data_IF_299017683052
#
_entry.id   IF_299017683052
#
_cell.length_a   1.000
_cell.length_b   1.000
_cell.length_c   1.000
_cell.angle_alpha   90.00
_cell.angle_beta   90.00
_cell.angle_gamma   90.00
#
_symmetry.space_group_name_H-M   'P 1'
#
loop_
_entity.id
_entity.type
_entity.pdbx_description
1 polymer ?
#
# COMPACT_ATOMS: atom_id res chain seq x y z
N UNK A 1 -4.33 -6.34 9.34
CA UNK A 1 -5.40 -6.70 8.87
C UNK A 1 -5.43 -5.82 7.20
N UNK A 2 -6.75 -6.67 6.07
CA UNK A 2 -6.73 -6.37 5.08
C UNK A 2 -7.67 -5.17 5.17
N UNK A 3 -7.61 -4.20 4.41
CA UNK A 3 -8.41 -2.71 4.58
C UNK A 3 -9.11 -3.30 2.62
N UNK A 4 -10.67 -2.98 4.05
CA UNK A 4 -12.00 -3.25 3.37
C UNK A 4 -12.37 -1.92 2.28
N UNK A 5 -11.94 -0.68 2.75
CA UNK A 5 -11.82 0.50 2.72
C UNK A 5 -11.10 1.71 2.64
N UNK A 6 -10.86 2.20 1.40
CA UNK A 6 -10.21 3.40 1.27
C UNK A 6 -9.99 4.31 2.43
N UNK A 7 -11.02 4.56 3.36
CA UNK A 7 -11.15 4.98 4.65
C UNK A 7 -10.71 4.56 5.25
N UNK A 8 -9.75 3.27 5.82
CA UNK A 8 -9.04 2.64 6.29
C UNK A 8 -7.53 2.93 6.42
N UNK A 9 -7.62 2.90 5.66
CA UNK A 9 -5.67 3.44 5.13
C UNK A 9 -5.25 4.13 5.76
N UNK A 10 -3.76 4.57 6.62
CA UNK A 10 -3.69 5.43 7.27
C UNK A 10 -3.74 6.74 6.60
N UNK A 11 -3.62 7.62 8.05
CA UNK A 11 -3.73 9.21 7.47
C UNK A 11 -2.99 9.71 6.82
N UNK A 12 -1.87 9.70 6.72
CA UNK A 12 -0.54 9.78 5.89
C UNK A 12 -1.15 9.30 4.47
N UNK A 13 -1.20 8.34 4.47
CA UNK A 13 -2.27 7.51 2.96
C UNK A 13 -3.05 8.57 2.37
N UNK A 14 -4.15 8.91 3.12
CA UNK A 14 -5.36 9.52 2.22
C UNK A 14 -5.23 10.83 2.49
N UNK A 15 -4.80 11.44 3.20
CA UNK A 15 -4.04 12.54 3.20
C UNK A 15 -3.09 13.01 1.49
N UNK A 16 -2.11 12.34 1.32
CA UNK A 16 -1.28 12.85 0.42
C UNK A 16 -1.54 11.92 -0.61
N UNK A 17 -2.24 10.99 -0.98
CA UNK A 17 -2.88 10.57 -2.39
C UNK A 17 -3.99 10.78 -2.42
N UNK A 18 -4.37 10.95 -4.08
CA UNK A 18 -5.27 10.63 -5.12
C UNK A 18 -6.18 9.63 -4.83
N UNK A 19 -7.22 9.34 -4.68
CA UNK A 19 -8.52 8.29 -4.65
C UNK A 19 -8.36 6.98 -5.70
N UNK A 20 -7.79 7.46 -6.71
CA UNK A 20 -7.09 5.96 -7.59
C UNK A 20 -5.69 5.28 -6.85
N UNK A 21 -5.00 6.49 -6.70
CA UNK A 21 -3.52 6.07 -6.16
C UNK A 21 -3.96 5.13 -4.84
N UNK A 22 -5.08 5.72 -3.94
CA UNK A 22 -5.18 4.86 -2.21
C UNK A 22 -6.11 3.09 -2.77
N UNK A 23 -6.61 3.60 -4.19
CA UNK A 23 -7.54 2.23 -4.56
C UNK A 23 -6.50 1.59 -4.84
N UNK A 24 -5.19 1.67 -5.58
CA UNK A 24 -3.99 0.69 -6.50
C UNK A 24 -3.15 0.45 -4.43
N UNK A 25 -3.27 1.28 -3.74
CA UNK A 25 -2.32 0.77 -2.18
C UNK A 25 -3.08 0.03 -1.74
N UNK A 26 -4.46 0.03 -2.00
CA UNK A 26 -5.55 -0.92 -0.69
C UNK A 26 -5.35 -2.39 -1.27
N UNK A 27 -5.22 -2.09 -2.99
CA UNK A 27 -5.56 -3.60 -3.56
C UNK A 27 -4.31 -4.48 -3.15
N UNK A 28 -3.00 -3.60 -3.44
CA UNK A 28 -1.96 -4.13 -3.29
C UNK A 28 -1.49 -4.66 -2.19
N UNK A 29 -2.29 -3.87 -0.77
CA UNK A 29 -1.66 -4.50 0.26
C UNK A 29 -2.79 -5.83 0.64
N UNK A 30 -3.42 -5.23 0.34
CA UNK A 30 -4.74 -6.56 1.02
C UNK A 30 -3.97 -8.28 -0.06
N UNK A 31 -3.74 -7.93 -1.39
CA UNK A 31 -2.82 -9.04 -2.18
C UNK A 31 -1.40 -9.68 -1.52
N UNK A 32 -0.66 -8.47 -0.71
CA UNK A 32 0.87 -8.58 -0.43
C UNK A 32 0.15 -9.33 1.40
N UNK A 33 -0.78 -8.77 1.43
CA UNK A 33 -1.09 -9.51 2.96
C UNK A 33 -1.90 -10.78 2.84
N UNK A 34 -2.31 -11.54 1.81
CA UNK A 34 -2.60 -12.99 1.74
C UNK A 34 -1.77 -13.31 1.20
N UNK A 35 -0.63 -13.26 0.33
CA UNK A 35 0.57 -13.87 0.15
C UNK A 35 1.50 -14.52 1.42
N UNK A 36 1.64 -13.41 2.22
CA UNK A 36 2.53 -13.15 3.53
C UNK A 36 1.68 -13.97 4.58
N UNK A 37 0.48 -14.41 4.56
CA UNK A 37 -0.20 -15.00 5.51
C UNK A 37 0.58 -16.37 5.68
N UNK A 38 0.98 -17.18 5.00
CA UNK A 38 1.40 -18.54 4.69
C UNK A 38 2.77 -18.65 5.95
N UNK A 39 2.42 -19.40 6.77
CA UNK A 39 3.54 -19.70 8.06
C UNK A 39 5.18 -20.32 7.53
N UNK A 40 4.83 -20.43 6.21
CA UNK A 40 6.03 -20.94 5.56
C UNK A 40 7.23 -19.79 4.82
N UNK A 41 6.35 -18.45 4.83
CA UNK A 41 7.19 -17.57 4.45
C UNK A 41 7.63 -16.30 5.35
N UNK A 42 7.47 -16.54 6.49
CA UNK A 42 8.06 -15.79 7.96
C UNK A 42 8.93 -15.95 7.97
N UNK A 43 9.77 -14.68 7.08
CA UNK A 43 11.23 -14.01 7.14
C UNK A 43 10.56 -12.86 8.50
N UNK A 44 10.96 -13.49 9.97
CA UNK A 44 11.33 -12.26 11.07
C UNK A 44 11.10 -11.22 11.12
N UNK A 45 10.33 -10.50 9.96
CA UNK A 45 9.04 -9.07 10.52
C UNK A 45 7.74 -9.06 10.07
N UNK A 46 7.07 -7.98 11.05
CA UNK A 46 5.50 -8.29 10.76
C UNK A 46 5.19 -8.59 9.23
N UNK A 47 4.45 -8.92 9.20
CA UNK A 47 3.48 -9.34 7.82
C UNK A 47 3.20 -7.88 7.23
N UNK A 48 2.76 -6.79 8.30
CA UNK A 48 2.04 -5.59 8.42
C UNK A 48 2.83 -4.75 7.57
N UNK A 49 4.52 -5.07 8.26
CA UNK A 49 5.35 -4.04 7.79
C UNK A 49 5.98 -4.50 5.69
N UNK A 50 5.71 -5.40 5.42
CA UNK A 50 5.79 -6.07 3.97
C UNK A 50 5.15 -5.75 3.20
N UNK A 51 3.58 -6.13 3.83
CA UNK A 51 2.24 -5.45 2.96
C UNK A 51 2.44 -4.01 3.05
N UNK A 52 2.86 -3.32 3.69
CA UNK A 52 3.13 -2.01 3.94
C UNK A 52 4.37 -1.46 2.37
N UNK A 53 5.18 -2.07 2.69
CA UNK A 53 6.09 -1.69 1.41
C UNK A 53 5.94 -2.07 0.03
N UNK A 54 5.40 -2.95 -0.30
CA UNK A 54 4.33 -3.76 -1.65
C UNK A 54 3.37 -2.87 -2.09
N UNK A 55 2.34 -2.21 -0.78
CA UNK A 55 1.59 -1.18 -1.10
C UNK A 55 2.20 -0.15 -1.53
N UNK A 56 3.09 0.71 -0.64
CA UNK A 56 4.30 1.49 -1.55
C UNK A 56 5.12 1.15 -2.64
N UNK A 57 5.16 0.34 -3.00
CA UNK A 57 5.96 0.08 -4.12
C UNK A 57 4.49 0.10 -5.00
N UNK A 58 4.20 -0.46 -5.37
CA UNK A 58 2.95 0.25 -6.38
C UNK A 58 2.19 0.76 -6.42
N UNK A 59 2.32 1.69 -6.03
CA UNK A 59 1.98 3.25 -6.13
C UNK A 59 2.77 4.06 -6.77
N UNK A 60 4.10 3.39 -6.11
CA UNK A 60 5.54 4.65 -6.61
C UNK A 60 5.79 4.27 -8.04
N UNK A 61 5.01 2.88 -8.44
CA UNK A 61 5.03 2.31 -10.16
C UNK A 61 4.18 3.09 -10.88
N UNK A 62 3.01 3.92 -10.24
CA UNK A 62 2.06 4.61 -11.07
C UNK A 62 1.88 6.23 -11.19
N UNK A 63 2.69 6.60 -9.83
CA UNK A 63 2.80 7.48 -9.06
C UNK A 63 4.14 7.95 -8.96
N UNK A 64 4.26 9.04 -8.62
CA UNK A 64 5.87 10.35 -8.02
C UNK A 64 5.66 10.76 -6.72
N UNK A 65 6.16 10.84 -5.83
CA UNK A 65 6.16 12.08 -5.01
C UNK A 65 6.65 13.54 -5.60
N UNK A 66 5.62 14.15 -5.38
CA UNK A 66 6.08 16.19 -6.47
C UNK A 66 5.85 16.48 -5.26
N UNK A 67 6.60 17.15 -4.79
CA UNK A 67 6.35 17.75 -3.43
C UNK A 67 5.88 16.90 -2.47
N UNK A 68 4.81 17.99 -1.74
CA UNK A 68 4.23 16.68 -0.70
C UNK A 68 2.83 16.17 -1.21
N UNK A 69 2.80 15.91 -1.86
CA UNK A 69 1.83 15.53 -2.93
C UNK A 69 2.19 14.12 -3.79
N UNK A 70 1.43 13.21 -4.35
CA UNK A 70 1.40 12.61 -5.27
C UNK A 70 0.69 12.63 -6.68
N UNK A 71 1.76 12.80 -7.48
CA UNK A 71 1.38 12.75 -9.37
C UNK A 71 1.20 11.34 -9.89
N UNK A 72 0.51 11.16 -10.75
CA UNK A 72 0.62 10.04 -11.65
C UNK A 72 2.02 10.29 -12.64
N UNK A 73 2.65 9.15 -12.64
CA UNK A 73 3.77 8.90 -13.53
C UNK A 73 2.95 8.90 -15.14
N UNK A 74 3.46 9.71 -16.09
CA UNK A 74 3.13 10.01 -17.47
C UNK A 74 4.24 8.78 -17.92
#
# INVERSE_FOLDING_TARGET
MPYHRNTELPESVKAHLPLHAQDIYRSAFNNAWQEYDRPETRRAGSREATAHKVAWAAVKRRYEKVGEGWQPKH
#
